data_IF_054955696238
#
_entry.id   IF_054955696238
#
_cell.length_a   1.000
_cell.length_b   1.000
_cell.length_c   1.000
_cell.angle_alpha   90.00
_cell.angle_beta   90.00
_cell.angle_gamma   90.00
#
_symmetry.space_group_name_H-M   'P 1'
#
loop_
_entity.id
_entity.type
_entity.pdbx_description
1 polymer ?
#
# COMPACT_ATOMS: atom_id res chain seq x y z
N UNK A 1 -1.00 2.78 12.23
CA UNK A 1 -0.64 3.58 11.54
C UNK A 1 0.68 4.66 12.02
N UNK A 2 0.96 5.27 11.54
CA UNK A 2 2.77 6.59 12.07
C UNK A 2 1.88 7.09 12.82
N UNK A 3 0.74 7.32 12.50
CA UNK A 3 0.02 8.17 13.59
C UNK A 3 -0.27 8.03 14.75
N UNK A 4 -1.17 6.72 15.09
CA UNK A 4 -1.70 5.91 16.04
C UNK A 4 -0.29 5.68 16.86
N UNK A 5 0.84 4.28 16.58
CA UNK A 5 1.89 4.61 17.11
C UNK A 5 2.40 5.72 17.46
N UNK A 6 2.12 6.95 17.24
CA UNK A 6 3.05 8.14 17.42
C UNK A 6 1.78 8.85 18.81
N UNK A 7 0.97 8.40 18.63
CA UNK A 7 -0.20 8.90 19.66
C UNK A 7 0.02 8.21 20.90
N UNK A 8 -0.18 6.57 20.77
CA UNK A 8 0.29 5.60 21.31
C UNK A 8 1.44 5.92 22.83
N UNK A 9 2.51 5.98 22.27
CA UNK A 9 3.84 6.57 22.43
C UNK A 9 3.81 7.43 23.65
N UNK A 10 2.71 8.51 23.41
CA UNK A 10 2.91 9.47 24.44
C UNK A 10 2.31 9.19 25.80
N UNK A 11 1.38 8.25 26.06
CA UNK A 11 0.70 8.01 27.10
C UNK A 11 2.29 6.71 28.02
N UNK A 12 2.68 6.13 27.19
CA UNK A 12 3.87 5.41 28.06
C UNK A 12 5.46 6.09 28.15
N UNK A 13 6.02 6.15 28.77
CA UNK A 13 7.52 6.24 29.20
C UNK A 13 8.09 5.48 27.68
N UNK A 14 9.37 6.12 27.41
CA UNK A 14 9.86 5.79 25.79
C UNK A 14 10.62 3.99 26.27
N UNK A 15 11.44 4.53 27.74
CA UNK A 15 11.99 3.16 28.13
C UNK A 15 10.65 1.41 27.89
N UNK A 16 9.55 1.54 27.65
CA UNK A 16 8.72 0.52 27.98
C UNK A 16 7.68 0.43 26.73
N UNK A 17 8.31 1.22 25.41
CA UNK A 17 7.54 1.51 24.53
C UNK A 17 7.74 0.51 23.20
N UNK A 18 7.90 -0.92 23.23
CA UNK A 18 8.44 -1.53 21.62
C UNK A 18 7.45 -1.94 21.11
N UNK A 19 7.66 -2.03 19.84
CA UNK A 19 6.66 -2.85 18.76
C UNK A 19 7.50 -4.17 18.91
N UNK A 20 6.67 -5.13 19.02
CA UNK A 20 7.37 -6.34 18.69
C UNK A 20 6.37 -7.00 17.21
N UNK A 21 6.88 -7.64 16.32
CA UNK A 21 6.09 -8.27 14.93
C UNK A 21 5.27 -9.00 15.72
N UNK A 22 4.44 -9.74 15.06
CA UNK A 22 3.51 -10.45 14.64
C UNK A 22 3.20 -11.30 15.85
N UNK A 23 2.86 -11.25 17.42
CA UNK A 23 2.74 -12.06 18.41
C UNK A 23 1.75 -13.24 17.91
N UNK A 24 0.95 -13.17 17.22
CA UNK A 24 -0.05 -14.36 16.65
C UNK A 24 1.34 -15.34 15.66
N UNK A 25 2.29 -15.54 15.19
CA UNK A 25 3.16 -16.32 14.52
C UNK A 25 3.24 -17.71 15.07
N UNK A 26 3.53 -17.58 16.63
CA UNK A 26 3.67 -18.93 17.22
C UNK A 26 3.04 -19.68 17.84
N UNK A 27 1.55 -19.20 17.25
CA UNK A 27 0.41 -19.71 18.11
C UNK A 27 -0.79 -20.01 17.04
N UNK A 28 -1.38 -19.24 15.55
CA UNK A 28 -1.88 -19.31 14.69
C UNK A 28 -1.20 -20.53 13.98
N UNK A 29 -0.99 -21.57 14.06
CA UNK A 29 -1.00 -23.24 13.23
C UNK A 29 -1.52 -23.31 12.26
N UNK A 30 -3.14 -23.04 11.87
CA UNK A 30 -3.64 -23.37 10.51
C UNK A 30 -3.70 -21.79 9.57
N UNK A 31 -2.44 -20.67 9.38
CA UNK A 31 -2.85 -19.81 9.63
C UNK A 31 -2.83 -19.66 7.72
N UNK A 32 -3.33 -18.81 7.17
CA UNK A 32 -3.50 -19.01 5.36
C UNK A 32 -2.03 -18.19 4.69
N UNK A 33 -2.11 -19.30 3.37
CA UNK A 33 -0.68 -18.41 2.85
C UNK A 33 -1.12 -17.49 2.41
N UNK A 34 0.24 -16.44 1.96
CA UNK A 34 -0.13 -15.48 1.13
C UNK A 34 -0.74 -15.43 -0.13
N UNK A 35 -1.94 -15.15 -0.88
CA UNK A 35 -2.64 -15.18 -2.29
C UNK A 35 -1.58 -15.26 -3.61
N UNK A 36 -1.54 -16.37 -4.03
CA UNK A 36 -0.60 -16.19 -5.55
C UNK A 36 -1.41 -16.22 -6.46
N UNK A 37 -2.81 -15.45 -6.73
CA UNK A 37 -3.66 -14.99 -7.99
C UNK A 37 -2.40 -14.15 -8.55
N UNK A 38 -2.59 -14.05 -10.17
CA UNK A 38 -2.72 -13.69 -11.18
C UNK A 38 -3.43 -12.29 -11.46
N UNK A 39 -1.94 -11.37 -11.34
CA UNK A 39 -2.48 -9.46 -11.52
C UNK A 39 -2.81 -9.67 -12.99
N UNK A 40 -3.88 -8.68 -13.58
CA UNK A 40 -4.01 -8.17 -14.77
C UNK A 40 -4.26 -7.09 -15.00
N UNK A 41 -4.13 -6.46 -16.49
CA UNK A 41 -4.26 -5.31 -16.86
C UNK A 41 -5.44 -4.50 -16.89
N UNK A 42 -5.49 -3.14 -16.24
CA UNK A 42 -7.40 -3.17 -16.37
C UNK A 42 -7.21 -2.31 -17.84
N UNK A 43 -8.04 -2.18 -18.49
CA UNK A 43 -8.18 -1.85 -20.04
C UNK A 43 -8.43 -0.39 -20.11
N UNK A 44 -7.61 0.34 -20.81
CA UNK A 44 -7.40 1.88 -21.22
C UNK A 44 -9.31 2.46 -21.06
N UNK A 45 -10.08 1.64 -21.74
CA UNK A 45 -11.18 2.18 -22.33
C UNK A 45 -12.21 1.98 -20.91
N UNK A 46 -11.66 1.38 -19.62
CA UNK A 46 -12.75 1.83 -18.09
C UNK A 46 -11.68 2.73 -17.54
N UNK A 47 -10.28 2.31 -17.74
CA UNK A 47 -9.07 3.09 -17.12
C UNK A 47 -9.60 5.08 -16.91
N UNK A 48 -9.82 5.33 -18.27
CA UNK A 48 -10.02 6.44 -18.55
C UNK A 48 -8.58 7.76 -18.53
N UNK A 49 -7.71 7.17 -18.18
CA UNK A 49 -6.34 7.72 -18.30
C UNK A 49 -5.48 6.17 -18.00
N UNK A 50 -4.23 6.87 -18.99
CA UNK A 50 -2.81 5.93 -18.97
C UNK A 50 -2.05 5.93 -17.83
N UNK A 51 -1.22 4.68 -17.75
CA UNK A 51 -0.25 4.55 -16.42
C UNK A 51 0.46 5.82 -16.21
N UNK A 52 0.60 6.13 -17.23
CA UNK A 52 2.07 7.15 -17.68
C UNK A 52 1.42 8.65 -17.40
N UNK A 53 0.10 9.00 -17.54
CA UNK A 53 -0.54 10.25 -17.26
C UNK A 53 -0.52 10.36 -16.19
N UNK A 54 -1.11 9.35 -15.40
CA UNK A 54 -1.16 9.30 -14.36
C UNK A 54 -0.41 9.23 -13.19
N UNK A 55 0.82 8.79 -13.28
CA UNK A 55 2.40 8.85 -13.01
C UNK A 55 2.71 10.46 -13.29
N UNK A 56 2.76 11.15 -14.21
CA UNK A 56 2.92 12.69 -14.41
C UNK A 56 2.32 13.24 -13.43
N UNK A 57 1.26 13.16 -13.32
CA UNK A 57 0.14 14.15 -12.53
C UNK A 57 0.66 13.82 -10.82
N UNK A 58 1.18 12.29 -10.57
CA UNK A 58 2.14 13.08 -9.51
C UNK A 58 2.83 12.66 -8.77
N UNK A 59 3.83 12.91 -9.82
CA UNK A 59 4.89 13.64 -9.91
C UNK A 59 5.16 15.09 -10.10
N UNK A 60 4.14 15.78 -10.40
CA UNK A 60 4.33 17.17 -10.51
C UNK A 60 3.79 17.60 -9.58
N UNK A 61 2.55 16.66 -8.68
CA UNK A 61 1.88 16.87 -7.79
C UNK A 61 3.27 16.65 -6.01
N UNK A 62 4.08 15.26 -5.86
CA UNK A 62 5.11 15.36 -5.26
C UNK A 62 6.10 16.62 -4.97
N UNK A 63 6.50 16.99 -6.28
CA UNK A 63 7.33 17.88 -6.44
C UNK A 63 7.06 19.24 -6.08
N UNK A 64 5.75 19.88 -6.62
CA UNK A 64 5.47 20.87 -5.94
C UNK A 64 5.14 21.11 -4.14
N UNK A 65 5.60 19.38 -3.63
CA UNK A 65 5.86 19.99 -2.43
C UNK A 65 6.56 20.02 -1.64
N UNK A 66 7.93 19.97 -2.27
CA UNK A 66 9.11 19.71 -2.03
C UNK A 66 9.25 18.58 -2.16
N UNK A 67 8.85 17.50 -2.54
CA UNK A 67 9.20 15.78 -2.12
C UNK A 67 10.22 15.06 -3.31
N UNK A 68 11.36 14.80 -3.60
CA UNK A 68 11.89 13.67 -4.49
C UNK A 68 11.43 12.31 -4.71
N UNK A 69 10.36 11.92 -3.79
CA UNK A 69 9.54 10.43 -4.03
C UNK A 69 8.47 10.65 -3.61
N UNK A 70 7.86 9.49 -3.71
CA UNK A 70 6.29 9.16 -3.37
C UNK A 70 6.50 7.41 -3.04
N UNK A 71 5.82 7.21 -1.58
CA UNK A 71 5.78 5.88 -1.32
C UNK A 71 4.37 6.13 -1.04
N UNK A 72 4.07 4.34 -2.03
CA UNK A 72 2.27 4.05 -1.88
C UNK A 72 2.16 2.85 -1.17
N UNK A 73 1.19 2.88 -0.34
CA UNK A 73 0.90 1.64 0.45
C UNK A 73 -0.51 1.01 0.30
N UNK A 74 -1.38 2.36 0.17
CA UNK A 74 -2.81 1.96 -0.59
C UNK A 74 -2.47 0.64 -1.70
N UNK A 75 -3.91 -0.34 -1.59
CA UNK A 75 -3.61 -1.26 -2.29
C UNK A 75 -4.59 -0.65 -3.78
N UNK A 76 -5.85 0.01 -3.22
CA UNK A 76 -6.02 0.85 -4.36
C UNK A 76 -5.37 1.85 -4.98
N UNK A 77 -4.98 2.55 -4.34
CA UNK A 77 -3.88 3.49 -5.06
C UNK A 77 -2.86 3.24 -5.88
N UNK A 78 -2.46 1.70 -5.63
CA UNK A 78 -1.37 0.90 -6.61
C UNK A 78 -1.83 0.44 -7.80
N UNK A 79 -3.13 -0.30 -7.66
CA UNK A 79 -4.04 -0.97 -8.48
C UNK A 79 -4.54 0.44 -9.63
N UNK A 80 -5.07 1.69 -9.01
CA UNK A 80 -5.21 2.81 -9.73
C UNK A 80 -4.62 3.46 -10.55
N UNK A 81 -2.97 3.82 -10.21
CA UNK A 81 -2.59 3.96 -10.46
C UNK A 81 -1.54 3.30 -11.66
N UNK A 82 -1.28 1.76 -12.15
CA UNK A 82 -0.62 1.48 -12.64
C UNK A 82 -2.27 0.55 -13.40
N UNK A 83 -3.14 0.92 -13.40
CA UNK A 83 -3.98 0.66 -14.24
C UNK A 83 -4.11 -1.42 -14.41
N UNK A 84 -3.72 -1.85 -13.21
CA UNK A 84 -3.98 -3.11 -12.45
C UNK A 84 -4.46 -4.02 -11.40
N UNK A 85 -5.04 -4.87 -11.73
CA UNK A 85 -6.47 -5.31 -10.86
C UNK A 85 -6.04 -7.16 -10.46
N UNK A 86 -6.42 -7.12 -9.56
CA UNK A 86 -6.01 -8.47 -8.92
C UNK A 86 -6.91 -8.88 -7.88
N UNK A 87 -6.83 -9.98 -7.20
CA UNK A 87 -7.88 -11.19 -6.65
C UNK A 87 -7.37 -11.70 -5.13
N UNK A 88 -6.36 -10.66 -4.65
CA UNK A 88 -5.57 -11.06 -3.53
C UNK A 88 -6.54 -10.54 -2.05
N UNK A 89 -7.22 -9.89 -1.76
CA UNK A 89 -8.67 -9.29 -0.98
C UNK A 89 -10.04 -9.81 -1.42
N UNK A 90 -10.75 -10.91 -0.74
CA UNK A 90 -11.91 -11.15 -1.00
C UNK A 90 -13.02 -10.03 -1.29
N UNK A 91 -13.30 -9.92 -2.17
CA UNK A 91 -14.46 -8.56 -3.11
C UNK A 91 -13.59 -7.77 -3.17
N UNK A 92 -12.25 -7.60 -3.55
CA UNK A 92 -11.90 -6.35 -3.72
C UNK A 92 -11.02 -7.01 -4.88
N UNK A 93 -10.44 -5.94 -6.05
CA UNK A 93 -9.42 -6.18 -7.12
C UNK A 93 -8.66 -5.23 -7.04
N UNK A 94 -8.11 -5.75 -5.97
CA UNK A 94 -6.63 -5.58 -5.48
C UNK A 94 -5.79 -6.30 -5.30
N UNK A 95 -4.47 -6.13 -5.13
CA UNK A 95 -3.16 -7.05 -4.88
C UNK A 95 -2.45 -6.68 -3.90
N UNK A 96 -1.68 -7.31 -3.23
CA UNK A 96 -0.51 -6.77 -2.22
C UNK A 96 0.91 -6.31 -2.98
N UNK A 97 0.72 -5.09 -2.37
CA UNK A 97 1.76 -3.96 -3.03
C UNK A 97 2.48 -3.19 -2.61
N UNK A 98 3.76 -2.53 -2.88
CA UNK A 98 3.73 -1.41 -2.21
C UNK A 98 4.94 -0.49 -3.07
N UNK A 99 4.45 0.66 -3.63
CA UNK A 99 5.23 1.00 -4.99
C UNK A 99 6.33 2.34 -3.98
N UNK A 100 7.55 2.61 -4.94
CA UNK A 100 8.02 3.76 -4.84
C UNK A 100 8.09 4.47 -6.00
N UNK A 101 7.86 5.66 -6.14
CA UNK A 101 7.50 6.86 -7.42
C UNK A 101 9.24 7.67 -7.10
N UNK A 102 9.98 8.10 -8.23
CA UNK A 102 10.61 8.41 -8.12
C UNK A 102 10.85 9.59 -9.59
#
# INVERSE_FOLDING_TARGET
SVSDYNELKKGFNEENFKIKYDLLESVWDDRPKFPKESIYVHDLCYAGRSLSQKIEVIREKYHSSGADSYIISSLDDIAWTFNLRGSDVLNNTTFYSYTLIE
#
